data_IF_005016174217
#
_entry.id   IF_005016174217
#
_cell.length_a   1.000
_cell.length_b   1.000
_cell.length_c   1.000
_cell.angle_alpha   90.00
_cell.angle_beta   90.00
_cell.angle_gamma   90.00
#
_symmetry.space_group_name_H-M   'P 1'
#
loop_
_entity.id
_entity.type
_entity.pdbx_description
1 polymer ?
#
# COMPACT_ATOMS: atom_id res chain seq x y z
N UNK A 1 30.79 7.61 -7.67
CA UNK A 1 30.21 6.56 -8.96
C UNK A 1 28.62 6.25 -8.87
N UNK A 2 28.07 7.59 -9.50
CA UNK A 2 26.57 7.57 -9.51
C UNK A 2 26.33 8.08 -11.25
N UNK A 3 26.33 7.41 -12.02
CA UNK A 3 25.33 7.84 -12.95
C UNK A 3 25.22 6.34 -14.36
N UNK A 4 24.31 5.71 -14.44
CA UNK A 4 23.90 4.71 -14.67
C UNK A 4 22.37 3.70 -14.64
N UNK A 5 21.23 4.61 -14.29
CA UNK A 5 19.61 4.08 -14.37
C UNK A 5 19.16 5.11 -14.99
N UNK A 6 19.19 6.13 -15.48
CA UNK A 6 18.41 6.96 -15.83
C UNK A 6 17.55 6.48 -17.43
N UNK A 7 18.72 6.16 -18.12
CA UNK A 7 18.98 5.51 -19.32
C UNK A 7 17.70 4.61 -19.95
N UNK A 8 17.59 3.81 -19.31
CA UNK A 8 16.40 2.89 -19.99
C UNK A 8 15.10 2.86 -19.45
N UNK A 9 14.22 3.66 -18.34
CA UNK A 9 13.19 3.97 -17.95
C UNK A 9 12.32 4.72 -19.46
N UNK A 10 13.21 5.67 -19.61
CA UNK A 10 13.00 7.15 -20.66
C UNK A 10 12.75 6.17 -22.20
N UNK A 11 13.50 5.04 -22.44
CA UNK A 11 13.36 4.32 -23.58
C UNK A 11 12.43 3.71 -23.88
N UNK A 12 11.32 2.99 -22.74
CA UNK A 12 10.34 2.43 -22.22
C UNK A 12 8.81 3.34 -22.87
N UNK A 13 8.88 4.14 -22.18
CA UNK A 13 7.88 5.12 -22.21
C UNK A 13 7.88 5.70 -23.48
N UNK A 14 8.68 6.42 -24.04
CA UNK A 14 8.57 7.09 -25.30
C UNK A 14 8.31 5.74 -26.50
N UNK A 15 8.71 4.57 -26.55
CA UNK A 15 8.11 3.57 -27.20
C UNK A 15 7.03 3.18 -27.10
N UNK A 16 6.14 3.30 -25.89
CA UNK A 16 4.91 3.03 -25.59
C UNK A 16 4.12 4.36 -26.10
N UNK A 17 4.38 5.31 -26.11
CA UNK A 17 4.08 6.82 -26.39
C UNK A 17 3.77 6.86 -27.74
N UNK A 18 4.72 6.07 -28.47
CA UNK A 18 4.94 6.74 -29.92
C UNK A 18 3.80 5.49 -30.78
N UNK A 19 3.45 4.17 -30.18
CA UNK A 19 3.01 3.35 -29.94
C UNK A 19 1.19 3.90 -30.31
N UNK A 20 0.89 4.11 -29.20
CA UNK A 20 -0.32 4.77 -28.82
C UNK A 20 -0.45 6.09 -30.14
N UNK A 21 0.39 6.93 -30.21
CA UNK A 21 0.50 8.00 -31.32
C UNK A 21 -0.16 7.08 -32.80
N UNK A 22 0.76 6.43 -33.10
CA UNK A 22 0.70 6.25 -34.38
C UNK A 22 -0.96 5.48 -34.40
N UNK A 23 -1.28 4.21 -33.60
CA UNK A 23 -2.68 3.74 -33.58
C UNK A 23 -4.04 5.13 -33.77
N UNK A 24 -3.39 6.39 -32.72
CA UNK A 24 -4.97 7.58 -33.29
C UNK A 24 -4.39 8.11 -34.44
N UNK A 25 -2.89 8.08 -34.76
CA UNK A 25 -3.26 8.74 -36.42
C UNK A 25 -3.63 7.94 -37.55
N UNK A 26 -3.71 6.54 -37.59
CA UNK A 26 -4.09 5.55 -38.09
C UNK A 26 -5.66 5.66 -37.85
N UNK A 27 -6.26 5.70 -36.89
CA UNK A 27 -7.76 6.11 -36.90
C UNK A 27 -8.01 7.04 -37.41
N UNK A 28 -7.53 7.97 -37.55
CA UNK A 28 -8.03 9.59 -37.81
C UNK A 28 -7.96 9.78 -39.56
N UNK A 29 -6.60 8.90 -40.01
CA UNK A 29 -6.72 8.81 -41.23
C UNK A 29 -7.93 8.46 -41.99
N UNK A 30 -8.42 7.13 -41.18
CA UNK A 30 -9.28 5.94 -41.95
C UNK A 30 -10.47 7.48 -41.66
N UNK A 31 -11.25 7.83 -40.58
CA UNK A 31 -12.07 8.38 -40.42
C UNK A 31 -12.10 9.87 -41.83
N UNK A 32 -11.19 10.25 -41.94
CA UNK A 32 -11.05 11.25 -43.19
C UNK A 32 -11.15 10.39 -44.71
N UNK A 33 -10.83 9.63 -44.75
CA UNK A 33 -10.77 8.63 -45.96
C UNK A 33 -12.08 8.35 -46.58
N UNK A 34 -12.89 7.95 -45.66
CA UNK A 34 -14.51 6.97 -45.84
C UNK A 34 -15.37 7.80 -45.58
N UNK A 35 -15.95 9.14 -45.47
CA UNK A 35 -16.88 9.86 -45.41
C UNK A 35 -18.08 9.78 -46.80
N UNK A 36 -17.24 8.91 -47.37
CA UNK A 36 -18.19 8.40 -49.08
C UNK A 36 -18.59 6.84 -48.64
N UNK A 37 -17.84 5.99 -48.24
CA UNK A 37 -17.99 4.58 -48.21
C UNK A 37 -18.71 4.58 -46.63
N UNK A 38 -18.43 5.02 -46.04
CA UNK A 38 -19.69 4.74 -44.61
C UNK A 38 -21.20 4.85 -44.96
N UNK A 39 -21.54 5.28 -45.54
CA UNK A 39 -23.07 5.71 -45.87
C UNK A 39 -23.31 4.70 -46.76
N UNK A 40 -22.71 3.64 -47.17
CA UNK A 40 -23.28 2.51 -47.96
C UNK A 40 -23.01 1.13 -47.20
N UNK A 41 -22.44 1.59 -46.45
CA UNK A 41 -22.40 0.45 -44.88
C UNK A 41 -23.09 0.36 -43.78
N UNK A 42 -24.22 1.09 -43.56
CA UNK A 42 -24.79 1.53 -42.96
C UNK A 42 -26.30 0.98 -43.45
N UNK A 43 -26.43 1.10 -44.70
CA UNK A 43 -27.50 1.15 -45.26
C UNK A 43 -28.11 -0.69 -45.75
N UNK A 44 -26.92 -1.50 -45.43
CA UNK A 44 -27.40 -2.96 -45.10
C UNK A 44 -27.07 -3.70 -43.98
N UNK A 45 -27.34 -2.98 -42.78
CA UNK A 45 -27.39 -4.10 -41.56
C UNK A 45 -28.70 -4.56 -41.38
N UNK A 46 -28.59 -5.66 -41.09
CA UNK A 46 -30.04 -6.28 -40.75
C UNK A 46 -30.66 -5.78 -39.18
N UNK A 47 -31.40 -4.86 -39.36
CA UNK A 47 -32.57 -4.53 -38.06
C UNK A 47 -32.61 -5.58 -37.02
N UNK A 48 -32.03 -6.18 -36.50
CA UNK A 48 -32.29 -7.05 -35.68
C UNK A 48 -31.47 -6.88 -34.17
N UNK A 49 -31.94 -6.76 -33.23
CA UNK A 49 -31.41 -7.38 -31.77
C UNK A 49 -30.20 -7.46 -31.13
N UNK A 50 -28.83 -7.10 -31.63
CA UNK A 50 -27.57 -7.65 -31.30
C UNK A 50 -27.22 -6.84 -31.02
N UNK A 51 -27.37 -5.42 -30.17
CA UNK A 51 -26.63 -4.44 -29.90
C UNK A 51 -26.78 -4.43 -28.48
N UNK A 52 -27.83 -5.03 -28.17
CA UNK A 52 -28.52 -5.29 -26.47
C UNK A 52 -27.87 -6.17 -25.89
N UNK A 53 -27.23 -7.58 -26.74
CA UNK A 53 -26.31 -8.42 -25.64
C UNK A 53 -25.17 -8.38 -25.58
N UNK A 54 -24.60 -7.66 -26.34
CA UNK A 54 -22.89 -7.07 -26.01
C UNK A 54 -22.85 -6.29 -25.11
N UNK A 55 -23.67 -5.14 -24.64
CA UNK A 55 -23.29 -4.09 -23.64
C UNK A 55 -24.08 -4.96 -22.79
N UNK A 56 -24.56 -5.64 -22.45
CA UNK A 56 -24.72 -7.13 -21.08
C UNK A 56 -23.93 -7.65 -20.86
N UNK A 57 -22.74 -8.85 -21.74
CA UNK A 57 -21.78 -8.90 -21.32
C UNK A 57 -20.47 -8.00 -20.96
N UNK A 58 -20.21 -7.19 -21.87
CA UNK A 58 -19.59 -5.70 -21.40
C UNK A 58 -19.93 -5.22 -20.18
N UNK A 59 -20.75 -5.27 -19.40
CA UNK A 59 -21.34 -4.67 -18.15
C UNK A 59 -21.15 -5.55 -17.34
N UNK A 60 -21.71 -6.95 -17.52
CA UNK A 60 -20.72 -8.15 -16.63
C UNK A 60 -19.30 -8.53 -16.16
N UNK A 61 -18.67 -7.86 -17.08
CA UNK A 61 -17.56 -8.22 -17.32
C UNK A 61 -16.87 -6.82 -16.56
N UNK A 62 -17.45 -5.64 -16.47
CA UNK A 62 -16.95 -4.82 -16.05
C UNK A 62 -17.73 -4.76 -14.11
N UNK A 63 -18.87 -5.26 -13.96
CA UNK A 63 -19.46 -5.94 -12.22
C UNK A 63 -18.79 -6.90 -11.83
N UNK A 64 -18.09 -7.44 -12.36
CA UNK A 64 -17.47 -8.60 -11.54
C UNK A 64 -16.48 -8.11 -10.40
N UNK A 65 -16.86 -8.95 -9.26
CA UNK A 65 -16.14 -7.80 -7.84
C UNK A 65 -14.95 -8.16 -8.29
N UNK A 66 -14.26 -7.15 -8.35
CA UNK A 66 -12.60 -7.02 -8.28
C UNK A 66 -12.22 -7.94 -7.10
N UNK A 67 -11.50 -8.92 -7.38
CA UNK A 67 -11.11 -9.69 -6.19
C UNK A 67 -9.85 -8.97 -5.60
N UNK A 68 -10.31 -8.41 -4.24
CA UNK A 68 -9.41 -8.39 -3.44
C UNK A 68 -8.21 -9.16 -3.66
N UNK A 69 -6.95 -9.16 -4.33
CA UNK A 69 -6.06 -9.89 -4.53
C UNK A 69 -5.71 -10.16 -2.97
N UNK A 70 -5.29 -11.61 -2.74
CA UNK A 70 -4.86 -12.03 -1.38
C UNK A 70 -3.46 -11.85 -0.67
N UNK A 71 -3.40 -10.21 -1.54
CA UNK A 71 -2.21 -9.78 -0.82
C UNK A 71 -2.41 -8.85 -0.39
N UNK A 72 -4.04 -8.11 -0.21
CA UNK A 72 -4.42 -7.07 0.89
C UNK A 72 -4.62 -8.22 1.95
N UNK A 73 -4.12 -9.52 2.57
CA UNK A 73 -4.56 -10.09 3.67
C UNK A 73 -3.27 -9.99 4.29
N UNK A 74 -3.43 -9.47 6.07
CA UNK A 74 -2.06 -9.62 6.57
C UNK A 74 -2.30 -10.73 7.69
N UNK A 75 -0.81 -11.49 7.14
CA UNK A 75 -1.02 -12.55 8.07
C UNK A 75 -0.95 -12.08 9.54
N UNK A 76 -0.96 -12.44 10.75
CA UNK A 76 -1.06 -12.28 12.64
C UNK A 76 -0.73 -13.38 13.09
N UNK A 77 0.18 -12.60 13.96
CA UNK A 77 0.95 -13.00 14.83
C UNK A 77 0.51 -12.71 16.20
N UNK A 78 1.11 -13.21 17.52
CA UNK A 78 1.09 -12.69 19.08
C UNK A 78 2.32 -12.41 19.05
N UNK A 79 1.83 -10.93 19.75
CA UNK A 79 3.08 -10.30 20.45
C UNK A 79 2.83 -10.05 21.93
N UNK A 80 4.19 -10.74 22.49
CA UNK A 80 3.85 -10.69 24.27
C UNK A 80 5.41 -9.71 25.06
N UNK A 81 4.65 -8.65 25.77
CA UNK A 81 5.79 -8.08 26.67
C UNK A 81 5.13 -8.07 27.64
N UNK A 82 6.05 -8.17 29.07
CA UNK A 82 6.38 -8.11 30.25
C UNK A 82 4.36 -9.08 30.44
N UNK A 83 3.52 -8.18 30.77
CA UNK A 83 2.14 -9.12 31.32
C UNK A 83 0.77 -8.66 30.11
N UNK A 84 1.38 -8.21 28.84
CA UNK A 84 0.36 -7.83 28.04
C UNK A 84 0.71 -8.83 26.73
N UNK A 85 -0.67 -8.39 25.79
CA UNK A 85 -0.91 -9.53 24.72
C UNK A 85 -1.37 -8.92 23.72
N UNK A 86 -0.43 -8.88 22.41
CA UNK A 86 -1.78 -8.36 21.19
C UNK A 86 -1.36 -9.17 20.25
N UNK A 87 -2.50 -9.51 19.72
CA UNK A 87 -2.37 -9.38 18.13
C UNK A 87 -2.15 -8.67 17.14
N UNK A 88 -0.99 -8.58 16.36
CA UNK A 88 -0.62 -7.56 15.44
C UNK A 88 -0.86 -8.38 13.86
N UNK A 89 -0.79 -7.24 13.16
CA UNK A 89 -0.76 -7.46 11.60
C UNK A 89 0.61 -7.75 11.37
N UNK A 90 1.40 -8.26 10.50
CA UNK A 90 2.21 -8.21 10.07
C UNK A 90 2.41 -7.58 8.64
N UNK A 91 3.06 -6.51 8.74
CA UNK A 91 3.70 -5.90 7.43
C UNK A 91 4.93 -6.29 6.91
N UNK A 92 4.75 -7.13 6.28
CA UNK A 92 6.04 -8.16 5.40
C UNK A 92 6.61 -7.62 3.98
N UNK A 93 5.75 -6.89 3.25
CA UNK A 93 6.26 -6.30 1.89
C UNK A 93 6.11 -5.12 1.86
N UNK A 94 6.70 -4.89 0.72
CA UNK A 94 7.03 -3.55 0.71
C UNK A 94 5.30 -2.60 0.53
N UNK A 95 4.62 -3.06 -0.14
CA UNK A 95 3.53 -2.30 -0.01
C UNK A 95 2.16 -2.34 1.02
N UNK A 96 2.77 -3.53 2.07
CA UNK A 96 1.95 -3.54 3.25
C UNK A 96 2.81 -2.48 4.11
N UNK A 97 4.11 -2.53 4.02
CA UNK A 97 5.13 -1.57 4.79
C UNK A 97 4.74 -0.02 4.57
N UNK A 98 4.17 0.43 3.08
CA UNK A 98 4.14 1.45 2.60
C UNK A 98 2.86 1.90 3.37
N UNK A 99 1.57 0.75 3.55
CA UNK A 99 0.33 1.18 3.91
C UNK A 99 0.20 1.58 4.97
N UNK A 100 0.81 0.59 6.02
CA UNK A 100 0.77 0.95 7.37
C UNK A 100 -0.78 0.37 8.11
N UNK A 101 -0.98 1.01 8.93
CA UNK A 101 -2.53 1.35 9.39
C UNK A 101 -3.51 2.46 8.91
N UNK A 102 -2.74 3.07 7.53
CA UNK A 102 -3.25 4.32 7.15
C UNK A 102 -4.50 4.25 6.51
N UNK A 103 -5.68 4.65 6.93
CA UNK A 103 -7.07 4.75 6.19
C UNK A 103 -7.83 3.58 7.62
N UNK A 104 -7.22 3.48 8.13
CA UNK A 104 -7.81 2.18 9.53
C UNK A 104 -8.92 3.76 10.19
N UNK A 105 -10.25 3.08 10.42
CA UNK A 105 -10.63 4.19 11.61
C UNK A 105 -11.05 3.99 12.97
N UNK A 106 -10.28 2.70 13.17
CA UNK A 106 -9.96 2.92 15.14
C UNK A 106 -9.06 1.13 14.79
N UNK A 107 -8.86 0.95 16.09
CA UNK A 107 -7.84 -0.30 16.37
C UNK A 107 -8.06 -0.38 17.92
N UNK A 108 -8.20 -1.60 18.40
CA UNK A 108 -8.17 -2.00 20.36
C UNK A 108 -7.20 -1.96 20.29
N UNK A 109 -7.10 -2.23 21.50
CA UNK A 109 -5.98 -2.07 22.74
C UNK A 109 -4.90 -3.32 22.65
N UNK A 110 -6.10 -4.55 22.30
CA UNK A 110 -4.63 -5.55 22.34
C UNK A 110 -4.32 -6.29 20.95
N UNK A 111 -4.65 -4.58 19.87
CA UNK A 111 -4.28 -4.85 18.51
C UNK A 111 -2.75 -3.88 17.86
N UNK A 112 -2.46 -4.11 16.88
CA UNK A 112 -1.49 -3.56 16.56
C UNK A 112 -1.02 -4.13 15.08
N UNK A 113 0.22 -3.50 14.48
CA UNK A 113 1.04 -3.68 13.62
C UNK A 113 2.76 -4.28 13.97
N UNK A 114 3.04 -4.94 13.49
CA UNK A 114 4.27 -5.31 13.21
C UNK A 114 4.93 -4.98 11.62
N UNK A 115 6.04 -4.45 11.79
CA UNK A 115 6.53 -4.38 10.48
C UNK A 115 7.72 -5.10 10.75
N UNK A 116 8.00 -5.89 9.50
CA UNK A 116 9.13 -6.67 9.78
C UNK A 116 10.63 -5.70 8.55
N UNK A 117 11.38 -5.67 9.03
CA UNK A 117 12.08 -4.82 8.18
C UNK A 117 13.09 -6.22 7.33
N UNK A 118 13.74 -5.54 6.24
CA UNK A 118 14.78 -6.64 5.63
C UNK A 118 16.37 -6.70 6.38
N UNK A 119 16.33 -5.47 6.88
CA UNK A 119 17.94 -5.33 7.54
C UNK A 119 18.04 -4.52 8.56
N UNK A 120 18.60 -4.47 9.73
CA UNK A 120 18.80 -3.56 10.24
C UNK A 120 18.79 -1.94 10.16
N UNK A 121 18.11 -0.97 10.34
CA UNK A 121 18.24 0.26 10.22
C UNK A 121 17.70 1.24 10.77
N UNK A 122 17.91 2.54 10.72
CA UNK A 122 16.66 3.74 11.21
C UNK A 122 15.55 4.17 10.60
N UNK A 123 14.95 3.13 10.87
CA UNK A 123 13.91 3.88 9.72
C UNK A 123 12.59 4.75 10.24
N UNK A 124 12.77 5.58 9.39
CA UNK A 124 11.82 6.36 9.48
C UNK A 124 9.94 6.59 9.64
N UNK A 125 8.77 6.86 10.52
CA UNK A 125 7.91 6.64 10.29
C UNK A 125 7.28 7.89 10.77
N UNK A 126 5.78 8.19 10.02
CA UNK A 126 5.08 9.30 9.85
C UNK A 126 3.59 8.58 9.86
N UNK A 127 2.63 9.72 10.75
CA UNK A 127 1.70 9.63 10.80
C UNK A 127 0.00 10.14 9.70
N UNK A 128 1.07 10.03 8.80
CA UNK A 128 0.02 10.16 7.37
C UNK A 128 -1.28 9.21 7.19
N UNK A 129 -2.54 10.22 7.12
CA UNK A 129 -3.68 9.49 6.42
C UNK A 129 -4.16 8.44 7.42
N UNK A 130 -3.87 8.88 8.86
CA UNK A 130 -4.07 8.11 10.12
C UNK A 130 -5.18 8.85 10.96
N UNK A 131 -6.14 7.93 11.50
CA UNK A 131 -7.61 8.77 12.30
C UNK A 131 -7.43 8.68 13.58
N UNK A 132 -6.40 8.04 14.61
CA UNK A 132 -6.24 7.66 15.55
C UNK A 132 -4.54 7.71 15.98
N UNK A 133 -4.55 8.51 17.10
CA UNK A 133 -2.95 8.42 17.85
C UNK A 133 -2.54 7.27 17.98
N UNK A 134 -1.15 7.19 17.88
CA UNK A 134 -0.33 5.81 18.08
C UNK A 134 0.46 5.98 18.89
N UNK A 135 1.57 5.05 19.42
CA UNK A 135 2.27 4.53 20.04
C UNK A 135 3.21 4.00 19.13
N UNK A 136 4.48 4.34 18.61
CA UNK A 136 5.50 3.71 18.13
C UNK A 136 6.61 3.44 18.44
N UNK A 137 6.97 1.79 18.42
CA UNK A 137 8.18 1.25 19.36
C UNK A 137 9.31 0.77 18.19
N UNK A 138 10.29 1.04 18.39
CA UNK A 138 11.08 0.86 17.22
C UNK A 138 12.36 -0.49 17.90
N UNK A 139 12.03 -1.80 17.96
CA UNK A 139 12.89 -2.87 18.15
C UNK A 139 14.20 -3.17 17.61
N UNK A 140 14.89 -3.98 18.34
CA UNK A 140 15.78 -4.86 17.63
C UNK A 140 15.97 -5.53 16.92
N UNK A 141 16.87 -6.74 16.60
CA UNK A 141 17.50 -7.62 15.90
C UNK A 141 16.80 -8.73 17.07
N UNK A 142 16.53 -8.58 18.33
CA UNK A 142 15.88 -9.83 19.57
C UNK A 142 14.68 -9.51 19.89
N UNK A 143 14.21 -8.67 19.22
CA UNK A 143 13.09 -7.95 19.64
C UNK A 143 12.91 -6.80 20.90
N UNK A 144 14.02 -6.20 21.35
CA UNK A 144 14.19 -5.36 22.84
C UNK A 144 13.61 -4.12 21.89
N UNK A 145 12.88 -3.12 22.78
CA UNK A 145 12.92 -1.82 22.24
C UNK A 145 14.09 -0.94 22.57
N UNK A 146 14.43 -0.17 21.59
CA UNK A 146 15.64 0.15 21.36
C UNK A 146 15.43 1.81 21.49
N UNK A 147 14.08 2.36 20.59
CA UNK A 147 13.35 3.72 20.88
C UNK A 147 11.84 3.54 21.09
N UNK A 148 11.17 4.50 21.16
CA UNK A 148 9.68 4.64 21.50
C UNK A 148 9.22 6.14 21.03
N UNK A 149 8.08 6.08 20.56
CA UNK A 149 7.45 8.12 20.52
C UNK A 149 5.83 7.21 21.13
N UNK A 150 5.79 8.48 21.55
CA UNK A 150 3.77 8.18 22.55
C UNK A 150 3.29 9.39 22.31
N UNK A 151 1.95 8.79 21.61
CA UNK A 151 0.90 9.58 21.59
C UNK A 151 0.82 10.45 20.03
N UNK A 152 1.50 9.66 19.54
CA UNK A 152 1.73 10.70 18.31
C UNK A 152 0.47 10.89 17.35
N UNK A 153 0.10 12.26 16.94
CA UNK A 153 -1.04 12.53 16.60
C UNK A 153 -0.92 12.56 14.92
N UNK A 154 -2.23 12.15 14.34
CA UNK A 154 -2.44 12.50 12.83
C UNK A 154 -2.17 13.25 12.43
N UNK A 155 -1.50 13.49 11.17
CA UNK A 155 -1.70 14.86 10.39
C UNK A 155 -2.52 15.22 9.66
N UNK A 156 -2.58 16.40 9.76
CA UNK A 156 -3.40 17.09 9.28
C UNK A 156 -3.68 17.36 7.73
N UNK A 157 -2.20 17.38 7.59
CA UNK A 157 -1.55 17.67 5.83
C UNK A 157 -0.57 17.10 5.85
N UNK A 158 -0.25 16.70 4.52
CA UNK A 158 0.73 15.81 4.27
C UNK A 158 2.00 16.63 3.98
N UNK A 159 1.97 18.00 4.18
CA UNK A 159 3.25 19.23 4.16
C UNK A 159 3.62 19.19 5.20
N UNK A 160 2.83 19.12 6.51
CA UNK A 160 3.37 19.55 8.00
C UNK A 160 3.46 18.03 8.84
N UNK A 161 3.70 16.74 7.89
CA UNK A 161 3.28 15.44 8.76
C UNK A 161 5.31 15.44 8.96
N UNK A 162 5.35 15.43 10.58
CA UNK A 162 6.99 14.83 10.70
C UNK A 162 6.91 13.29 10.93
N UNK A 163 8.63 13.39 10.28
CA UNK A 163 8.57 11.87 10.20
C UNK A 163 9.50 11.41 11.35
N UNK A 164 9.53 10.40 11.94
CA UNK A 164 9.85 10.42 13.63
C UNK A 164 11.00 8.78 13.11
N UNK A 165 12.49 8.86 13.43
CA UNK A 165 12.93 8.72 13.18
C UNK A 165 14.36 8.14 14.96
N UNK A 166 14.44 6.63 14.74
CA UNK A 166 15.59 6.26 16.06
C UNK A 166 16.58 6.66 15.90
N UNK A 167 17.26 6.41 16.81
CA UNK A 167 18.64 6.91 16.71
C UNK A 167 19.41 5.96 16.70
N UNK A 168 18.75 4.79 16.70
CA UNK A 168 19.85 3.73 16.76
C UNK A 168 18.99 2.91 15.83
N UNK A 169 19.60 1.65 14.94
CA UNK A 169 18.70 0.58 14.20
C UNK A 169 17.90 -0.13 14.66
N UNK A 170 16.75 -0.71 13.67
CA UNK A 170 15.98 -1.71 14.45
C UNK A 170 15.96 -2.20 13.39
N UNK A 171 14.99 -3.35 13.36
CA UNK A 171 14.46 -4.83 12.23
C UNK A 171 13.16 -4.83 12.64
N UNK A 172 12.69 -4.63 13.34
CA UNK A 172 11.38 -4.05 13.76
C UNK A 172 10.43 -3.27 14.08
N UNK A 173 9.46 -2.83 13.75
CA UNK A 173 8.42 -1.73 14.50
C UNK A 173 7.41 -2.09 14.46
N UNK A 174 6.75 -1.44 16.12
CA UNK A 174 5.94 -2.22 16.28
C UNK A 174 4.95 -0.71 16.78
N UNK A 175 3.48 -0.56 16.08
CA UNK A 175 2.77 0.27 15.75
C UNK A 175 1.51 -0.22 17.24
N UNK A 176 1.09 0.36 18.25
CA UNK A 176 -0.10 0.33 18.87
C UNK A 176 -0.82 1.55 18.91
N UNK A 177 -2.17 1.62 19.79
CA UNK A 177 -2.78 2.36 19.86
C UNK A 177 -2.10 3.72 21.04
N UNK A 178 -2.02 4.88 20.71
CA UNK A 178 -1.50 5.58 21.75
C UNK A 178 -1.79 5.67 23.50
N UNK A 179 -1.01 5.70 24.62
CA UNK A 179 -1.09 5.27 25.64
C UNK A 179 -0.87 4.13 25.96
N UNK A 180 -0.55 2.85 25.07
CA UNK A 180 -0.13 1.42 25.08
C UNK A 180 0.80 1.30 26.07
N UNK A 181 1.83 2.09 25.52
CA UNK A 181 3.26 1.80 26.58
C UNK A 181 3.17 2.05 27.65
N UNK A 182 2.39 3.80 27.74
CA UNK A 182 2.73 4.01 29.58
C UNK A 182 1.44 3.05 30.52
N UNK A 183 0.31 2.40 29.61
CA UNK A 183 -0.65 1.20 30.73
C UNK A 183 -0.06 0.02 30.46
N UNK A 184 1.00 -0.14 29.83
CA UNK A 184 1.90 -1.10 30.24
C UNK A 184 3.56 -1.15 30.95
N UNK A 185 3.89 0.15 30.92
CA UNK A 185 4.91 0.38 31.42
C UNK A 185 5.70 0.09 30.62
N UNK A 186 5.88 -0.04 29.12
CA UNK A 186 6.48 0.15 28.08
C UNK A 186 7.59 0.86 28.03
N UNK A 187 9.34 0.48 28.25
CA UNK A 187 10.42 1.46 28.19
C UNK A 187 11.18 0.96 27.18
N UNK A 188 11.83 2.18 26.97
CA UNK A 188 13.26 1.20 26.59
C UNK A 188 14.18 0.57 27.22
N UNK A 189 14.50 -0.94 26.81
CA UNK A 189 14.68 -2.02 27.56
C UNK A 189 14.01 -3.21 27.26
N UNK A 190 12.51 -2.97 27.02
CA UNK A 190 11.24 -3.71 27.52
C UNK A 190 11.54 -4.90 26.19
N UNK A 191 11.92 -6.15 26.69
CA UNK A 191 11.58 -7.59 25.23
C UNK A 191 10.46 -7.57 25.54
N UNK A 192 10.54 -7.96 23.72
CA UNK A 192 9.13 -8.02 22.80
C UNK A 192 9.51 -9.85 22.58
N UNK A 193 8.44 -10.46 22.48
CA UNK A 193 8.77 -12.26 21.98
C UNK A 193 7.02 -11.76 21.12
N UNK A 194 7.71 -12.73 20.39
CA UNK A 194 6.50 -12.79 18.78
C UNK A 194 7.26 -14.34 17.95
N UNK A 195 6.71 -14.76 17.08
CA UNK A 195 7.14 -15.85 16.09
C UNK A 195 6.87 -15.01 14.56
N UNK A 196 7.46 -15.45 13.84
CA UNK A 196 7.56 -14.69 12.21
C UNK A 196 6.90 -16.26 11.57
N UNK A 197 6.13 -15.61 10.16
CA UNK A 197 5.64 -17.06 9.77
C UNK A 197 6.78 -17.91 8.72
N UNK A 198 7.69 -19.04 9.18
CA UNK A 198 8.52 -19.93 8.25
C UNK A 198 9.61 -19.57 10.06
N UNK A 199 9.84 -19.15 10.63
CA UNK A 199 10.65 -19.40 11.58
C UNK A 199 10.90 -20.74 12.51
#
# INVERSE_FOLDING_TARGET
MRIMLISTFSAIIIRTLTRVMLIFRFGLVIAAATAGICIFYFSNLPSGNTFSSVSKELASFLSGPIHSTAQDQYVKTTVTAKNTTLVVDLALTPDQQSRGLSGREKMSENQGMLFVMHSPARYGFWMKEMKFPLDILWLDTKGVAVYLKQNLQPCLTILNCPTYTPDTDSLYVLETVAGFSQRHAITKGTQFNFRLPGG
#
